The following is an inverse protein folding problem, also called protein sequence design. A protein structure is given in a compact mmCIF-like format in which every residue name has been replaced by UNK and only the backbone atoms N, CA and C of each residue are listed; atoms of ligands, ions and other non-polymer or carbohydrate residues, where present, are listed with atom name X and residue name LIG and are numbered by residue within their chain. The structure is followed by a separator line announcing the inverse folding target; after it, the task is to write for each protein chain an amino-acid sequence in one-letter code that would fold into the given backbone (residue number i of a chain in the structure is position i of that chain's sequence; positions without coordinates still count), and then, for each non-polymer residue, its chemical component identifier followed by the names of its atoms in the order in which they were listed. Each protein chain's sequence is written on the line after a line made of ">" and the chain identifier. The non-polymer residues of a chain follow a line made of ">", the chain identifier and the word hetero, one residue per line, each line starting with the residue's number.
data_IF_920442810724
#
_entry.id   IF_920442810724
#
_cell.length_a   1.000
_cell.length_b   1.000
_cell.length_c   1.000
_cell.angle_alpha   90.00
_cell.angle_beta   90.00
_cell.angle_gamma   90.00
#
_symmetry.space_group_name_H-M   'P 1'
#
loop_
_entity.id
_entity.type
_entity.pdbx_description
1 polymer ?
#
# COMPACT_ATOMS: atom_id res chain seq x y z
N UNK A 1 -28.33 4.91 -18.48
CA UNK A 1 -28.60 6.31 -17.87
C UNK A 1 -28.88 6.02 -16.13
N UNK A 2 -29.92 5.50 -15.51
CA UNK A 2 -29.72 5.50 -14.37
C UNK A 2 -28.64 4.57 -13.46
N UNK A 3 -28.00 3.73 -14.27
CA UNK A 3 -27.22 3.00 -13.80
C UNK A 3 -25.78 3.77 -13.28
N UNK A 4 -25.49 4.79 -14.59
CA UNK A 4 -24.29 5.21 -14.27
C UNK A 4 -24.08 6.31 -13.23
N UNK A 5 -25.67 7.12 -13.03
CA UNK A 5 -25.84 7.93 -11.94
C UNK A 5 -25.59 7.47 -10.77
N UNK A 6 -25.92 6.64 -10.17
CA UNK A 6 -25.56 5.97 -8.81
C UNK A 6 -24.25 5.11 -8.83
N UNK A 7 -23.44 4.93 -9.72
CA UNK A 7 -22.01 4.50 -9.82
C UNK A 7 -21.13 5.84 -9.52
N UNK A 8 -21.61 6.94 -10.59
CA UNK A 8 -21.03 8.14 -10.26
C UNK A 8 -21.00 8.95 -8.69
N UNK A 9 -22.29 8.80 -8.48
CA UNK A 9 -22.38 9.32 -6.89
C UNK A 9 -21.77 8.61 -6.37
N UNK A 10 -21.82 7.49 -5.95
CA UNK A 10 -20.70 6.55 -5.38
C UNK A 10 -19.16 6.47 -5.22
N UNK A 11 -18.58 6.92 -6.75
CA UNK A 11 -17.48 7.67 -6.96
C UNK A 11 -17.12 8.96 -6.03
N UNK A 12 -17.97 9.90 -6.13
CA UNK A 12 -18.00 11.05 -5.93
C UNK A 12 -17.90 10.73 -4.28
N UNK A 13 -19.07 9.90 -3.45
CA UNK A 13 -18.76 9.67 -2.11
C UNK A 13 -17.24 9.36 -1.61
N UNK A 14 -16.76 8.05 -1.98
CA UNK A 14 -15.27 7.70 -1.86
C UNK A 14 -14.41 8.66 -2.44
N UNK A 15 -14.46 9.78 -3.12
CA UNK A 15 -13.53 10.88 -3.76
C UNK A 15 -13.57 11.51 -2.71
N UNK A 16 -14.92 12.32 -2.06
CA UNK A 16 -14.20 13.19 -0.87
C UNK A 16 -14.29 12.64 0.22
N UNK A 17 -14.21 11.06 0.54
CA UNK A 17 -14.54 10.80 1.64
C UNK A 17 -12.81 10.46 1.99
N UNK A 18 -11.41 10.58 1.07
CA UNK A 18 -10.43 10.38 0.38
C UNK A 18 -9.94 11.56 0.68
N UNK A 19 -10.42 12.72 0.63
CA UNK A 19 -9.99 14.03 0.85
C UNK A 19 -10.02 15.03 2.27
N UNK A 20 -9.23 14.94 2.97
CA UNK A 20 -9.14 15.65 4.05
C UNK A 20 -9.28 17.16 4.33
N UNK A 21 -9.33 18.18 2.81
CA UNK A 21 -8.28 19.30 2.38
C UNK A 21 -9.41 19.42 1.34
N UNK A 22 -10.61 18.64 1.19
CA UNK A 22 -11.82 18.80 -0.15
C UNK A 22 -10.87 18.87 -1.16
N UNK A 23 -11.98 18.78 -2.24
CA UNK A 23 -11.43 18.53 -3.81
C UNK A 23 -12.48 19.46 -4.74
N UNK A 24 -11.46 20.09 -5.11
CA UNK A 24 -12.03 21.27 -6.27
C UNK A 24 -13.26 20.74 -6.93
N UNK A 25 -14.31 21.99 -7.39
CA UNK A 25 -15.32 21.48 -8.48
C UNK A 25 -14.68 21.36 -9.53
N UNK A 26 -13.87 21.60 -10.08
CA UNK A 26 -13.38 21.11 -11.57
C UNK A 26 -12.61 20.15 -11.27
N UNK A 27 -11.52 19.82 -10.08
CA UNK A 27 -10.97 18.36 -10.73
C UNK A 27 -12.21 17.43 -10.21
N UNK A 28 -13.29 17.43 -9.42
CA UNK A 28 -14.16 16.65 -9.88
C UNK A 28 -14.61 16.13 -10.95
N UNK A 29 -15.24 17.69 -11.69
CA UNK A 29 -15.85 17.57 -12.99
C UNK A 29 -14.58 16.85 -14.37
N UNK A 30 -13.51 16.93 -14.18
CA UNK A 30 -12.36 16.31 -14.83
C UNK A 30 -12.48 14.84 -13.82
N UNK A 31 -12.44 14.24 -12.82
CA UNK A 31 -12.21 13.24 -12.19
C UNK A 31 -13.47 12.18 -13.13
N UNK A 32 -14.59 12.84 -12.79
CA UNK A 32 -15.99 12.12 -13.49
C UNK A 32 -15.92 12.05 -15.28
N UNK A 33 -15.02 12.98 -15.76
CA UNK A 33 -15.65 13.38 -17.40
C UNK A 33 -17.09 13.99 -17.47
N UNK A 34 -17.61 14.66 -17.19
CA UNK A 34 -18.81 15.44 -16.56
C UNK A 34 -18.72 16.90 -16.26
N UNK A 35 -19.50 17.27 -17.06
CA UNK A 35 -19.64 19.17 -16.77
C UNK A 35 -19.62 19.45 -14.86
N UNK A 36 -19.70 20.35 -14.79
CA UNK A 36 -19.63 20.80 -13.47
C UNK A 36 -21.28 21.14 -12.76
N UNK A 37 -22.21 21.36 -13.72
CA UNK A 37 -23.51 21.10 -13.04
C UNK A 37 -23.80 19.89 -13.04
N UNK A 38 -23.74 18.71 -13.46
CA UNK A 38 -23.87 17.46 -13.61
C UNK A 38 -23.55 16.92 -11.87
N UNK A 39 -22.12 17.44 -11.96
CA UNK A 39 -21.28 17.39 -10.35
C UNK A 39 -22.38 18.21 -8.91
N UNK A 40 -22.55 19.23 -9.24
CA UNK A 40 -23.61 19.43 -8.32
C UNK A 40 -25.12 19.60 -8.22
N UNK A 41 -25.31 19.12 -9.34
CA UNK A 41 -26.84 17.97 -8.84
C UNK A 41 -26.22 16.39 -8.04
N UNK A 42 -25.00 15.92 -8.14
CA UNK A 42 -25.40 14.81 -7.53
C UNK A 42 -24.49 15.19 -6.19
N UNK A 43 -23.71 16.02 -6.06
CA UNK A 43 -23.82 16.77 -4.68
C UNK A 43 -24.97 17.22 -3.68
N UNK A 44 -25.89 17.75 -4.66
CA UNK A 44 -27.31 18.26 -4.30
C UNK A 44 -27.93 17.05 -3.61
N UNK A 45 -27.98 15.93 -4.72
CA UNK A 45 -28.46 14.99 -4.50
C UNK A 45 -27.83 13.64 -3.51
N UNK A 46 -26.14 14.43 -2.79
CA UNK A 46 -25.83 13.52 -1.97
C UNK A 46 -26.37 14.12 -0.60
N UNK A 47 -26.21 15.49 -0.43
CA UNK A 47 -26.65 16.38 0.78
C UNK A 47 -28.29 16.03 1.33
N UNK A 48 -28.70 15.92 0.02
CA UNK A 48 -30.27 15.70 0.42
C UNK A 48 -30.85 14.33 0.87
N UNK A 49 -29.63 13.18 0.49
CA UNK A 49 -30.04 11.95 1.26
C UNK A 49 -29.17 11.20 2.52
N UNK A 50 -28.66 13.23 3.12
CA UNK A 50 -27.99 13.13 4.40
C UNK A 50 -26.77 12.95 4.57
N UNK A 51 -26.24 12.87 3.51
CA UNK A 51 -24.93 13.05 3.65
C UNK A 51 -24.12 14.38 4.15
N UNK A 52 -23.14 14.60 5.02
CA UNK A 52 -22.83 15.80 5.76
C UNK A 52 -21.86 16.24 5.01
N UNK A 53 -22.18 17.02 3.39
CA UNK A 53 -21.29 17.65 2.62
C UNK A 53 -20.93 18.95 2.82
N UNK A 54 -19.83 19.84 2.99
CA UNK A 54 -19.48 20.78 2.67
C UNK A 54 -18.77 21.58 2.25
N UNK A 55 -19.15 22.70 1.74
CA UNK A 55 -18.42 23.53 0.55
C UNK A 55 -17.89 25.01 1.52
N UNK A 56 -16.48 25.08 0.87
CA UNK A 56 -15.58 26.18 1.22
C UNK A 56 -14.92 27.01 -0.42
N UNK A 57 -14.85 27.98 0.21
CA UNK A 57 -14.46 28.76 -0.93
C UNK A 57 -12.90 29.22 -0.70
N UNK A 58 -11.91 28.95 -1.67
CA UNK A 58 -10.69 29.47 -1.42
C UNK A 58 -10.32 29.60 -2.04
N UNK A 59 -9.67 31.18 -2.57
CA UNK A 59 -9.02 31.52 -4.18
C UNK A 59 -10.12 31.26 -5.38
N UNK A 60 -11.27 31.80 -4.95
CA UNK A 60 -12.21 32.13 -6.16
C UNK A 60 -12.51 30.66 -6.52
N UNK A 61 -12.06 29.75 -5.80
CA UNK A 61 -12.65 28.57 -6.17
C UNK A 61 -13.73 27.58 -5.10
N UNK A 62 -14.63 26.61 -5.61
CA UNK A 62 -15.36 26.06 -4.55
C UNK A 62 -14.35 25.07 -4.07
N UNK A 63 -14.28 24.00 -3.02
CA UNK A 63 -13.88 22.61 -2.94
C UNK A 63 -14.90 22.03 -1.43
N UNK A 64 -15.93 21.24 -2.25
CA UNK A 64 -16.05 20.09 -1.38
C UNK A 64 -15.59 18.90 -0.35
N UNK A 65 -16.26 18.91 0.65
CA UNK A 65 -15.86 17.91 1.56
C UNK A 65 -16.68 17.18 2.73
N UNK A 66 -16.44 16.37 2.82
CA UNK A 66 -17.08 15.84 4.22
C UNK A 66 -16.74 16.65 5.50
N UNK A 67 -17.65 16.44 6.79
CA UNK A 67 -17.67 16.88 8.18
C UNK A 67 -16.35 16.01 8.23
N UNK A 68 -15.37 16.42 9.18
CA UNK A 68 -14.13 16.03 9.42
C UNK A 68 -14.33 14.56 10.54
N UNK A 69 -15.34 14.41 11.04
CA UNK A 69 -15.81 13.05 11.86
C UNK A 69 -16.89 12.20 11.26
N UNK A 70 -17.49 12.39 9.96
CA UNK A 70 -17.74 12.26 8.92
C UNK A 70 -16.55 10.09 8.27
N UNK A 71 -17.08 9.41 9.11
CA UNK A 71 -16.62 7.79 7.93
C UNK A 71 -17.52 7.69 7.22
N UNK A 72 -17.07 7.26 6.56
CA UNK A 72 -17.80 6.29 5.52
C UNK A 72 -17.96 5.12 5.94
N UNK A 73 -19.44 4.68 6.42
CA UNK A 73 -19.81 3.12 6.53
C UNK A 73 -19.37 2.78 5.37
N UNK A 74 -19.49 1.32 5.93
CA UNK A 74 -19.40 0.37 4.85
C UNK A 74 -18.96 0.22 3.72
N UNK A 75 -17.51 0.15 3.09
CA UNK A 75 -17.33 -0.35 2.03
C UNK A 75 -17.57 -1.90 1.34
N UNK A 76 -18.56 -1.88 0.53
CA UNK A 76 -19.15 -2.91 0.12
C UNK A 76 -18.01 -3.44 -0.73
N UNK A 77 -17.93 -4.67 -0.32
CA UNK A 77 -17.26 -5.88 -1.14
C UNK A 77 -18.01 -6.85 -2.20
N UNK A 78 -17.17 -6.97 -2.94
CA UNK A 78 -18.10 -8.44 -3.41
C UNK A 78 -16.92 -9.86 -3.08
N UNK A 79 -18.27 -11.38 -3.03
CA UNK A 79 -17.65 -11.80 -2.90
C UNK A 79 -16.24 -12.63 -3.28
N UNK A 80 -16.36 -12.27 -4.48
CA UNK A 80 -15.13 -12.36 -5.03
C UNK A 80 -13.72 -11.38 -5.16
N UNK A 81 -14.12 -9.67 -4.51
CA UNK A 81 -12.94 -8.83 -3.97
C UNK A 81 -12.45 -10.08 -2.50
N UNK A 82 -13.67 -10.09 -1.86
CA UNK A 82 -12.75 -10.48 -0.29
C UNK A 82 -12.37 -12.21 -0.64
N UNK A 83 -12.69 -12.98 -1.44
CA UNK A 83 -12.10 -13.78 -1.72
C UNK A 83 -10.39 -13.70 -2.87
N UNK A 84 -10.26 -12.92 -2.92
CA UNK A 84 -9.21 -12.45 -3.69
C UNK A 84 -7.81 -11.98 -2.81
N UNK A 85 -8.85 -11.02 -1.73
CA UNK A 85 -7.87 -10.74 -0.55
C UNK A 85 -7.56 -11.71 0.30
N UNK A 86 -8.25 -12.84 0.71
CA UNK A 86 -7.84 -13.89 1.65
C UNK A 86 -6.94 -14.57 0.69
N UNK A 87 -6.74 -14.65 0.00
CA UNK A 87 -6.27 -15.36 -1.12
C UNK A 87 -4.30 -14.13 -1.20
N UNK A 88 -4.35 -13.39 -1.49
CA UNK A 88 -3.73 -12.69 -0.96
C UNK A 88 -3.05 -12.88 0.12
N UNK A 89 -3.74 -12.80 1.34
CA UNK A 89 -3.09 -12.83 2.87
C UNK A 89 -2.37 -14.22 2.98
N UNK A 90 -2.82 -15.19 2.08
CA UNK A 90 -2.46 -16.29 2.05
C UNK A 90 -0.53 -16.33 0.91
N UNK A 91 -0.98 -15.80 -0.06
CA UNK A 91 0.36 -15.56 -0.20
C UNK A 91 1.18 -14.64 0.38
N UNK A 92 1.04 -13.75 1.08
CA UNK A 92 1.76 -13.04 2.27
C UNK A 92 2.06 -13.71 3.41
N UNK A 93 2.04 -14.88 3.23
CA UNK A 93 2.14 -16.02 5.16
C UNK A 93 3.72 -16.21 5.00
N UNK A 94 3.96 -16.05 4.09
CA UNK A 94 5.58 -15.98 3.86
C UNK A 94 6.51 -15.08 4.27
N UNK A 95 5.74 -13.60 4.69
CA UNK A 95 6.23 -12.47 5.36
C UNK A 95 5.60 -12.24 6.95
N UNK A 96 5.06 -13.60 7.29
CA UNK A 96 4.48 -13.40 8.85
C UNK A 96 5.36 -12.52 9.50
N UNK A 97 4.74 -11.82 10.75
CA UNK A 97 5.22 -10.93 11.58
C UNK A 97 5.97 -9.77 10.91
N UNK A 98 6.00 -9.54 9.59
CA UNK A 98 6.10 -8.07 9.33
C UNK A 98 5.12 -6.84 8.79
N UNK A 99 5.37 -6.26 8.87
CA UNK A 99 4.04 -5.01 8.82
C UNK A 99 3.30 -5.29 7.17
N UNK A 100 3.92 -5.82 6.26
CA UNK A 100 3.04 -6.38 5.05
C UNK A 100 1.77 -7.64 5.83
N UNK A 101 2.24 -8.29 6.21
CA UNK A 101 1.12 -9.70 6.67
C UNK A 101 0.06 -9.00 7.71
N UNK A 102 1.05 -8.34 8.77
CA UNK A 102 -0.12 -8.06 9.58
C UNK A 102 -0.71 -7.08 9.31
N UNK A 103 -0.53 -5.81 8.48
CA UNK A 103 -0.86 -4.63 7.99
C UNK A 103 -2.55 -5.92 7.14
N UNK A 104 -2.17 -6.68 5.91
CA UNK A 104 -3.67 -7.40 5.00
C UNK A 104 -4.20 -8.00 6.44
N UNK A 105 -3.87 -8.63 6.91
CA UNK A 105 -4.70 -9.70 8.35
C UNK A 105 -5.49 -8.76 9.09
N UNK A 106 -4.55 -7.74 9.69
CA UNK A 106 -5.36 -7.04 10.41
C UNK A 106 -6.96 -6.03 9.74
N UNK A 107 -7.01 -5.64 8.59
CA UNK A 107 -7.96 -5.15 7.41
C UNK A 107 -8.64 -6.35 7.05
N UNK A 108 -8.53 -7.42 6.64
CA UNK A 108 -9.03 -8.67 6.26
C UNK A 108 -10.12 -9.11 8.02
N UNK A 109 -9.84 -9.05 8.96
CA UNK A 109 -10.54 -9.11 9.92
C UNK A 109 -11.58 -8.14 10.21
N UNK A 110 -10.93 -6.63 10.27
CA UNK A 110 -11.95 -5.50 9.92
C UNK A 110 -13.09 -5.55 9.07
N UNK A 111 -12.86 -6.53 7.95
CA UNK A 111 -13.84 -6.42 6.89
C UNK A 111 -14.47 -7.72 7.10
N UNK A 112 -13.72 -8.87 7.44
CA UNK A 112 -14.91 -10.20 8.17
C UNK A 112 -15.32 -10.01 9.35
N UNK A 113 -15.29 -8.69 9.96
CA UNK A 113 -16.26 -8.21 11.23
C UNK A 113 -17.50 -7.41 10.91
N UNK A 114 -17.27 -6.99 9.41
CA UNK A 114 -18.42 -6.16 8.68
C UNK A 114 -19.17 -6.88 7.77
N UNK A 115 -19.07 -8.07 7.91
CA UNK A 115 -19.86 -9.09 6.89
C UNK A 115 -20.75 -10.05 7.78
N UNK A 116 -21.80 -9.93 7.07
CA UNK A 116 -23.42 -10.74 7.50
C UNK A 116 -22.89 -12.40 7.55
N UNK A 117 -23.71 -12.95 8.49
CA UNK A 117 -23.28 -14.60 8.94
C UNK A 117 -23.16 -15.08 7.95
N UNK A 118 -24.07 -14.94 6.68
CA UNK A 118 -24.21 -15.95 5.35
C UNK A 118 -22.57 -15.67 4.71
N UNK A 119 -22.36 -14.74 4.39
CA UNK A 119 -20.84 -14.30 3.74
C UNK A 119 -20.03 -14.86 4.38
N UNK A 120 -19.95 -15.07 6.16
CA UNK A 120 -18.72 -15.41 6.54
C UNK A 120 -18.91 -17.10 6.46
N UNK A 121 -20.28 -18.00 6.64
CA UNK A 121 -20.09 -18.97 6.40
C UNK A 121 -19.37 -19.44 4.92
N UNK A 122 -19.70 -18.97 3.93
CA UNK A 122 -19.31 -18.57 2.44
C UNK A 122 -17.96 -18.51 2.52
N UNK A 123 -17.37 -17.69 3.07
CA UNK A 123 -15.61 -17.36 3.01
C UNK A 123 -14.89 -18.78 3.95
N UNK A 124 -15.90 -18.85 5.41
CA UNK A 124 -15.50 -20.26 5.37
C UNK A 124 -14.67 -21.82 4.49
N UNK A 125 -15.93 -21.77 4.00
CA UNK A 125 -16.20 -22.72 2.57
C UNK A 125 -15.55 -22.74 1.83
N UNK A 126 -14.93 -21.55 0.94
CA UNK A 126 -13.80 -21.25 0.23
C UNK A 126 -12.84 -21.10 0.70
N UNK A 127 -11.82 -21.45 2.01
CA UNK A 127 -11.01 -21.25 2.99
C UNK A 127 -10.57 -23.10 3.10
N UNK A 128 -11.70 -23.60 3.13
CA UNK A 128 -11.65 -24.89 2.93
C UNK A 128 -10.75 -25.62 1.37
N UNK A 129 -11.03 -24.69 0.24
CA UNK A 129 -10.80 -25.04 -1.15
C UNK A 129 -9.87 -25.15 -1.47
N UNK A 130 -9.24 -23.46 -1.05
CA UNK A 130 -7.90 -23.53 -1.61
C UNK A 130 -6.75 -22.81 -0.23
N UNK A 131 -5.68 -23.62 -0.64
CA UNK A 131 -4.71 -23.78 0.36
C UNK A 131 -3.04 -23.15 -0.26
N UNK A 132 -2.66 -21.83 0.09
CA UNK A 132 -1.47 -21.66 -0.34
C UNK A 132 -0.17 -22.31 0.65
N UNK A 133 0.53 -23.43 0.08
CA UNK A 133 1.40 -24.07 0.68
C UNK A 133 3.13 -23.32 0.28
N UNK A 134 3.36 -22.56 2.09
CA UNK A 134 4.62 -21.35 1.39
C UNK A 134 5.50 -21.88 1.06
N UNK A 135 6.64 -21.62 0.04
CA UNK A 135 7.86 -22.24 -0.40
C UNK A 135 9.09 -21.87 0.95
N UNK A 136 9.85 -22.48 0.51
CA UNK A 136 10.97 -22.32 1.86
C UNK A 136 11.40 -20.23 2.07
N UNK A 137 10.67 -20.57 3.23
CA UNK A 137 11.09 -18.96 3.63
C UNK A 137 11.81 -18.44 4.66
N UNK A 138 12.12 -17.44 4.77
CA UNK A 138 13.35 -16.72 6.45
C UNK A 138 11.98 -16.57 7.03
N UNK A 139 12.55 -16.42 8.45
CA UNK A 139 11.51 -16.16 9.61
C UNK A 139 12.13 -14.41 9.51
N UNK A 140 10.55 -14.18 8.99
CA UNK A 140 10.75 -12.60 9.33
C UNK A 140 10.01 -11.70 10.11
N UNK A 141 9.49 -12.87 11.00
CA UNK A 141 9.36 -11.83 12.57
C UNK A 141 10.43 -10.98 12.84
N UNK A 142 11.48 -12.08 13.15
CA UNK A 142 12.63 -11.41 13.51
C UNK A 142 13.26 -10.11 12.66
N UNK A 143 12.80 -9.63 11.76
CA UNK A 143 13.46 -8.63 10.94
C UNK A 143 12.31 -7.73 10.44
N UNK A 144 11.67 -7.70 11.40
CA UNK A 144 10.51 -6.51 11.57
C UNK A 144 11.26 -5.05 11.59
N UNK A 145 12.21 -4.64 12.36
CA UNK A 145 12.52 -3.67 12.57
C UNK A 145 13.43 -3.31 11.45
N UNK A 146 14.20 -4.22 11.10
CA UNK A 146 15.16 -4.34 9.61
C UNK A 146 14.13 -4.05 8.64
N UNK A 147 13.55 -4.33 8.69
CA UNK A 147 12.76 -4.26 7.01
C UNK A 147 11.57 -2.70 7.43
N UNK A 148 11.40 -2.23 8.42
CA UNK A 148 10.93 -1.11 8.85
C UNK A 148 11.71 0.09 8.72
N UNK A 149 12.77 -0.27 8.70
CA UNK A 149 13.91 0.74 8.84
C UNK A 149 14.18 0.61 7.17
N UNK A 150 14.18 -0.10 6.20
CA UNK A 150 14.42 -0.22 4.86
C UNK A 150 13.59 0.60 4.54
N UNK A 151 12.05 0.25 4.76
CA UNK A 151 11.02 0.52 4.21
C UNK A 151 10.97 2.37 4.16
N UNK A 152 11.29 3.33 5.35
CA UNK A 152 11.12 4.22 6.22
C UNK A 152 12.06 5.18 4.82
N UNK A 153 13.71 4.16 4.95
CA UNK A 153 15.02 4.67 4.64
C UNK A 153 14.73 4.77 2.58
N UNK A 154 13.77 3.97 1.96
CA UNK A 154 13.41 3.92 0.72
C UNK A 154 12.44 5.74 0.68
N UNK A 155 11.49 5.38 1.44
CA UNK A 155 10.64 6.02 1.16
C UNK A 155 10.96 7.91 0.82
N UNK A 156 11.94 7.56 2.52
CA UNK A 156 12.11 8.84 2.85
C UNK A 156 13.94 9.46 1.96
N UNK A 157 14.26 8.89 1.05
CA UNK A 157 15.28 8.70 0.48
C UNK A 157 16.59 8.95 1.30
N UNK A 158 16.77 8.05 2.38
CA UNK A 158 17.98 8.46 3.58
C UNK A 158 19.04 7.20 3.11
N UNK A 159 20.34 7.59 3.30
CA UNK A 159 21.19 6.31 3.23
C UNK A 159 20.75 5.46 5.17
N UNK A 160 21.33 4.12 4.51
CA UNK A 160 21.68 3.28 5.84
C UNK A 160 23.06 2.59 6.17
N UNK A 161 23.45 2.22 7.22
CA UNK A 161 24.40 1.58 7.58
C UNK A 161 24.25 0.62 8.02
N UNK A 162 24.75 -0.83 7.42
CA UNK A 162 24.30 -2.04 7.65
C UNK A 162 25.61 -2.86 8.09
N UNK A 163 25.56 -3.67 9.36
CA UNK A 163 26.00 -4.92 9.35
C UNK A 163 25.86 -5.89 8.54
N UNK A 164 26.86 -6.31 7.56
CA UNK A 164 25.57 -7.38 6.39
C UNK A 164 26.86 -8.88 6.53
N UNK A 165 26.13 -10.06 6.46
CA UNK A 165 26.71 -11.40 6.41
C UNK A 165 27.06 -11.59 5.09
N UNK A 166 28.36 -11.88 4.35
CA UNK A 166 27.89 -12.13 3.12
C UNK A 166 27.86 -13.68 2.75
N UNK A 167 27.04 -14.16 1.71
CA UNK A 167 26.66 -15.20 1.66
C UNK A 167 27.68 -16.54 1.14
N UNK A 168 28.35 -16.18 0.38
CA UNK A 168 29.62 -16.61 0.18
C UNK A 168 31.04 -17.23 0.96
N UNK A 169 31.11 -15.97 2.25
CA UNK A 169 31.77 -16.54 2.98
C UNK A 169 31.63 -16.02 4.87
N UNK A 170 30.35 -15.84 4.61
CA UNK A 170 29.91 -16.16 6.05
C UNK A 170 30.44 -14.65 6.81
N UNK A 171 31.16 -14.09 6.14
CA UNK A 171 32.02 -12.84 6.82
C UNK A 171 31.19 -11.76 7.17
N UNK A 172 30.91 -10.88 8.29
CA UNK A 172 30.25 -9.64 8.43
C UNK A 172 31.33 -8.68 7.77
N UNK A 173 30.35 -7.87 7.48
CA UNK A 173 30.65 -6.18 6.91
C UNK A 173 30.15 -5.21 6.93
N UNK A 174 30.22 -3.61 7.39
CA UNK A 174 29.83 -3.09 7.45
C UNK A 174 29.35 -2.52 5.57
N UNK A 175 28.45 -2.25 5.50
CA UNK A 175 28.18 -1.35 4.45
C UNK A 175 26.99 -0.21 4.51
N UNK A 176 27.60 0.68 3.66
CA UNK A 176 26.39 1.88 3.55
C UNK A 176 26.19 1.93 1.80
N UNK A 177 24.57 1.65 2.26
CA UNK A 177 23.63 1.63 1.05
C UNK A 177 22.85 2.74 0.90
N UNK A 178 23.11 3.23 -0.20
CA UNK A 178 21.53 4.49 -0.50
C UNK A 178 20.59 3.42 -1.44
N UNK A 179 19.42 2.36 -0.70
CA UNK A 179 18.53 1.96 -0.66
C UNK A 179 17.25 2.66 -1.62
N UNK A 180 17.68 2.01 -2.99
CA UNK A 180 16.39 2.13 -3.86
C UNK A 180 14.82 1.78 -4.10
N UNK A 181 15.02 0.13 -3.78
CA UNK A 181 13.88 -0.76 -3.42
C UNK A 181 13.97 -2.03 -2.35
N UNK A 182 12.76 -2.23 -1.69
CA UNK A 182 12.54 -3.46 -1.34
C UNK A 182 11.63 -4.17 -2.54
N UNK A 183 12.41 -5.44 -2.68
CA UNK A 183 11.12 -6.77 -4.02
C UNK A 183 11.72 -8.04 -2.92
N UNK A 184 10.38 -8.72 -3.47
CA UNK A 184 10.43 -10.23 -3.11
C UNK A 184 10.34 -11.00 -4.30
N UNK A 185 11.39 -12.22 -3.82
CA UNK A 185 11.57 -12.95 -5.30
C UNK A 185 11.65 -14.64 -4.38
N UNK A 186 11.19 -15.79 -4.63
CA UNK A 186 11.08 -17.24 -4.57
C UNK A 186 11.25 -17.15 -2.99
N UNK A 187 10.51 -16.71 -2.15
CA UNK A 187 10.24 -16.50 -0.74
C UNK A 187 11.08 -15.52 0.29
N UNK A 188 12.36 -14.90 -0.39
CA UNK A 188 13.11 -13.76 0.21
C UNK A 188 12.93 -12.43 -0.41
N UNK A 189 12.96 -11.82 0.63
CA UNK A 189 13.14 -10.12 0.94
C UNK A 189 14.55 -9.84 0.22
N UNK A 190 14.35 -8.68 -0.95
CA UNK A 190 15.89 -8.15 -0.96
C UNK A 190 15.98 -6.63 -1.04
N UNK A 191 16.85 -6.26 -0.94
CA UNK A 191 17.08 -4.31 -1.23
C UNK A 191 18.04 -4.14 -2.62
N UNK A 192 17.84 -3.38 -3.10
CA UNK A 192 18.62 -3.11 -4.28
C UNK A 192 19.10 -1.29 -4.03
N UNK A 193 20.24 -0.80 -3.87
CA UNK A 193 20.30 0.29 -3.56
C UNK A 193 22.04 0.73 -4.25
N UNK A 194 22.52 1.58 -4.14
CA UNK A 194 23.84 2.05 -4.64
C UNK A 194 24.75 1.55 -3.01
N UNK A 195 25.52 0.41 -3.17
CA UNK A 195 26.49 0.07 -2.22
C UNK A 195 28.24 1.23 -2.46
N UNK A 196 27.74 2.17 -1.27
CA UNK A 196 29.37 2.76 -1.25
C UNK A 196 30.46 2.42 -1.12
N UNK A 197 30.85 1.33 -0.35
CA UNK A 197 32.00 0.32 -0.52
C UNK A 197 32.07 -0.31 -1.92
N UNK A 198 31.58 -0.48 -2.83
CA UNK A 198 31.88 -1.16 -4.49
C UNK A 198 31.85 -0.22 -5.39
N UNK A 199 31.20 0.88 -4.84
CA UNK A 199 30.78 1.75 -6.08
C UNK A 199 29.59 1.63 -6.87
N UNK A 200 28.89 0.26 -6.79
CA UNK A 200 27.86 0.23 -7.69
C UNK A 200 26.77 -0.29 -7.51
N UNK A 201 25.29 -0.69 -8.28
CA UNK A 201 23.76 -0.58 -7.84
C UNK A 201 24.26 -2.41 -7.11
N UNK A 202 24.09 -3.21 -5.85
CA UNK A 202 23.96 -4.03 -5.26
C UNK A 202 22.45 -4.68 -5.01
N UNK A 203 22.39 -6.05 -5.23
CA UNK A 203 21.19 -6.76 -4.28
C UNK A 203 21.59 -6.92 -2.78
N UNK A 204 21.07 -6.97 -1.87
CA UNK A 204 21.34 -7.62 -0.78
C UNK A 204 19.79 -8.01 -0.02
N UNK A 205 19.92 -9.96 0.36
CA UNK A 205 18.99 -10.39 0.93
C UNK A 205 18.80 -9.60 2.03
N UNK A 206 17.80 -9.48 2.67
CA UNK A 206 16.93 -8.66 3.86
C UNK A 206 18.17 -9.89 5.05
N UNK A 207 17.60 -11.11 5.07
CA UNK A 207 17.57 -11.87 6.33
C UNK A 207 19.36 -12.34 6.52
N UNK A 208 20.05 -11.43 5.88
CA UNK A 208 21.69 -11.42 6.46
C UNK A 208 21.86 -10.28 7.08
N UNK A 209 21.03 -9.44 6.81
CA UNK A 209 21.49 -7.73 7.90
C UNK A 209 21.19 -8.15 9.19
N UNK A 210 22.04 -8.13 9.79
CA UNK A 210 22.64 -7.94 11.44
C UNK A 210 21.78 -7.17 12.16
N UNK A 211 22.48 -6.03 11.56
CA UNK A 211 22.10 -5.01 12.47
C UNK A 211 22.04 -3.14 10.96
N UNK A 212 21.24 -2.27 11.29
CA UNK A 212 20.70 -1.62 10.43
C UNK A 212 20.20 -0.40 11.75
N UNK A 213 20.85 0.96 10.61
CA UNK A 213 20.69 2.20 10.83
C UNK A 213 20.21 3.24 10.25
N UNK A 214 19.39 4.02 9.82
CA UNK A 214 19.05 5.24 8.80
C UNK A 214 19.87 6.14 9.56
N UNK A 215 20.41 6.42 8.35
CA UNK A 215 22.01 7.40 8.05
C UNK A 215 21.34 9.00 7.91
N UNK A 216 21.97 9.81 8.24
CA UNK A 216 21.34 11.52 8.03
C UNK A 216 21.23 11.65 6.56
N UNK A 217 21.95 11.32 5.72
CA UNK A 217 22.64 11.46 4.17
C UNK A 217 21.23 11.39 3.64
N UNK A 218 20.85 12.23 2.98
CA UNK A 218 19.99 12.00 1.70
C UNK A 218 20.45 11.56 0.11
N UNK A 219 19.94 10.78 -0.48
CA UNK A 219 20.43 10.32 -1.91
C UNK A 219 19.42 10.38 -2.70
N UNK A 220 19.80 10.96 -4.46
CA UNK A 220 18.82 10.78 -5.47
C UNK A 220 19.14 9.52 -6.20
N UNK A 221 18.35 8.41 -6.17
CA UNK A 221 18.63 7.54 -7.49
C UNK A 221 19.07 8.11 -8.71
N UNK A 222 20.25 7.79 -9.56
CA UNK A 222 20.42 8.05 -10.97
C UNK A 222 19.12 8.09 -11.72
N UNK A 223 18.57 8.79 -12.62
CA UNK A 223 17.72 9.35 -13.85
C UNK A 223 17.50 8.11 -14.32
N UNK A 224 18.56 6.86 -14.76
CA UNK A 224 18.83 6.37 -16.04
C UNK A 224 18.24 4.85 -14.79
N UNK A 225 18.07 4.43 -13.63
CA UNK A 225 17.84 3.34 -13.06
C UNK A 225 16.47 3.00 -13.13
N UNK A 226 16.38 1.67 -13.71
CA UNK A 226 15.52 1.18 -14.34
C UNK A 226 15.30 -0.36 -13.48
N UNK A 227 14.50 -0.47 -12.75
CA UNK A 227 14.37 -1.37 -11.41
C UNK A 227 13.99 -2.52 -12.68
N UNK A 228 12.98 -2.35 -13.58
CA UNK A 228 12.55 -3.61 -14.15
C UNK A 228 13.44 -4.31 -15.22
N UNK A 229 14.58 -3.27 -15.52
CA UNK A 229 15.42 -3.85 -16.25
C UNK A 229 16.65 -4.31 -15.61
N UNK A 230 16.89 -3.87 -14.47
CA UNK A 230 17.81 -3.87 -13.30
C UNK A 230 17.59 -5.90 -12.96
N UNK A 231 16.39 -6.17 -12.47
CA UNK A 231 16.22 -7.44 -12.19
C UNK A 231 15.94 -8.31 -13.26
N UNK A 232 15.66 -8.13 -14.74
CA UNK A 232 15.74 -8.89 -15.55
C UNK A 232 17.40 -9.47 -16.22
N UNK A 233 17.98 -8.59 -15.74
CA UNK A 233 19.78 -8.61 -15.96
C UNK A 233 20.30 -9.18 -14.86
N UNK A 234 19.42 -9.50 -13.88
CA UNK A 234 19.86 -10.43 -13.14
C UNK A 234 19.71 -11.07 -11.76
#
# INVERSE_FOLDING_TARGET
>A
MRGDQLARQWRLIQRLARSRWGVGLDDLASDFECHRRTVYRDLDALMAAGFPVLSERRDNRVFYRFLDDFKLGDVPFTPDEILSLAFGEDLLRTLEGTVFHDSIHSALEKIRASLGPEMTEFLARLGESFRVLPGPHGDYAALRDTIRVLNEAVLDRRSVAMQYRTGRTGRERTRDLDPYRIWYRGGALYVVGHDHQSGEIRTFAVDRIREIHAGERRFTPPADFDFEAWIAGN
#
